data_IF_423894503204
#
_entry.id   IF_423894503204
#
_cell.length_a   1.000
_cell.length_b   1.000
_cell.length_c   1.000
_cell.angle_alpha   90.00
_cell.angle_beta   90.00
_cell.angle_gamma   90.00
#
_symmetry.space_group_name_H-M   'P 1'
#
loop_
_entity.id
_entity.type
_entity.pdbx_description
1 polymer ?
#
# COMPACT_ATOMS: atom_id res chain seq x y z
N UNK A 1 6.44 -12.90 4.43
CA UNK A 1 6.47 -12.39 2.54
C UNK A 1 7.54 -11.52 2.37
N UNK A 2 8.27 -11.86 1.35
CA UNK A 2 9.50 -11.08 1.00
C UNK A 2 9.05 -10.32 -0.57
N UNK A 3 9.90 -9.39 -0.78
CA UNK A 3 10.05 -8.45 -2.01
C UNK A 3 11.52 -8.71 -2.89
N UNK A 4 11.28 -9.65 -3.93
CA UNK A 4 13.05 -9.61 -4.20
C UNK A 4 13.26 -8.72 -5.20
N UNK A 5 13.99 -7.90 -4.87
CA UNK A 5 14.95 -6.94 -5.06
C UNK A 5 16.11 -6.82 -6.19
N UNK A 6 15.86 -6.79 -6.99
CA UNK A 6 17.32 -6.95 -8.55
C UNK A 6 17.60 -6.21 -8.24
N UNK A 7 19.73 -5.74 -7.81
CA UNK A 7 20.04 -5.13 -8.25
C UNK A 7 21.29 -5.26 -9.43
N UNK A 8 21.02 -4.15 -10.35
CA UNK A 8 22.37 -4.38 -11.27
C UNK A 8 23.63 -3.40 -11.44
N UNK A 9 24.43 -4.57 -11.51
CA UNK A 9 25.85 -3.77 -11.46
C UNK A 9 26.19 -2.57 -12.85
N UNK A 10 26.41 -1.65 -13.00
CA UNK A 10 26.37 -0.33 -13.38
C UNK A 10 27.44 0.02 -14.13
N UNK A 11 28.77 -0.55 -13.46
CA UNK A 11 30.31 -0.26 -14.13
C UNK A 11 30.84 0.79 -13.40
N UNK A 12 30.12 1.26 -12.49
CA UNK A 12 29.98 2.89 -12.22
C UNK A 12 31.27 3.21 -11.41
N UNK A 13 32.25 3.73 -11.18
CA UNK A 13 33.00 3.91 -10.18
C UNK A 13 32.51 4.85 -8.90
N UNK A 14 32.59 4.26 -7.94
CA UNK A 14 31.97 5.01 -6.92
C UNK A 14 30.42 6.22 -6.76
N UNK A 15 29.39 5.32 -6.85
CA UNK A 15 28.54 5.90 -6.66
C UNK A 15 27.29 5.24 -5.32
N UNK A 16 27.67 6.16 -3.77
CA UNK A 16 26.40 5.76 -3.14
C UNK A 16 24.93 5.46 -3.84
N UNK A 17 23.97 4.43 -4.32
CA UNK A 17 23.17 4.68 -4.64
C UNK A 17 21.49 4.27 -3.79
N UNK A 18 20.63 5.53 -3.44
CA UNK A 18 19.73 4.97 -2.26
C UNK A 18 18.45 5.35 -3.14
N UNK A 19 18.08 4.04 -2.77
CA UNK A 19 16.04 3.98 -2.67
C UNK A 19 15.24 3.63 -1.85
N UNK A 20 14.08 3.43 -1.83
CA UNK A 20 13.05 3.97 -1.31
C UNK A 20 11.97 2.69 -1.82
N UNK A 21 12.00 1.73 -1.46
CA UNK A 21 10.55 0.57 -1.26
C UNK A 21 9.14 0.99 -0.02
N UNK A 22 8.32 1.73 -0.77
CA UNK A 22 7.05 1.67 -0.16
C UNK A 22 6.03 0.81 -0.50
N UNK A 23 4.96 -0.13 0.64
CA UNK A 23 4.07 -0.24 0.31
C UNK A 23 2.51 0.60 0.19
N UNK A 24 1.89 0.36 -1.01
CA UNK A 24 0.76 0.76 -0.80
C UNK A 24 -0.40 0.13 -0.36
N UNK A 25 -1.57 1.04 -0.77
CA UNK A 25 -2.97 0.28 0.61
C UNK A 25 -2.92 -0.91 0.45
N UNK A 26 -2.96 -1.61 1.20
CA UNK A 26 -3.46 -3.01 1.37
C UNK A 26 -4.86 -3.15 1.10
N UNK A 27 -5.33 -3.90 0.28
CA UNK A 27 -6.89 -4.65 -0.23
C UNK A 27 -6.52 -5.55 0.46
N UNK A 28 -8.03 -6.08 0.38
CA UNK A 28 -8.77 -7.31 0.64
C UNK A 28 -9.35 -8.04 -0.85
N UNK A 29 -9.27 -9.36 -0.85
CA UNK A 29 -9.79 -9.83 -2.17
C UNK A 29 -11.05 -9.34 -2.65
N UNK A 30 -11.70 -9.45 -1.86
CA UNK A 30 -13.71 -8.87 -1.91
C UNK A 30 -13.77 -7.39 -2.18
N UNK A 31 -12.75 -6.49 -1.64
CA UNK A 31 -12.31 -5.01 -2.11
C UNK A 31 -12.24 -5.13 -3.72
N UNK A 32 -10.72 -5.81 -4.06
CA UNK A 32 -10.75 -5.51 -5.68
C UNK A 32 -11.79 -6.51 -6.63
N UNK A 33 -12.59 -7.54 -6.06
CA UNK A 33 -13.97 -7.94 -7.14
C UNK A 33 -15.00 -6.50 -6.62
N UNK A 34 -15.25 -6.03 -5.79
CA UNK A 34 -16.36 -4.76 -5.74
C UNK A 34 -15.51 -3.72 -6.34
N UNK A 35 -14.63 -3.32 -6.56
CA UNK A 35 -14.12 -2.44 -7.78
C UNK A 35 -14.34 -2.47 -9.15
N UNK A 36 -13.70 -4.03 -9.59
CA UNK A 36 -14.53 -4.11 -10.87
C UNK A 36 -16.31 -4.53 -11.07
N UNK A 37 -17.12 -4.61 -9.98
CA UNK A 37 -18.24 -4.11 -10.22
C UNK A 37 -18.50 -2.89 -10.60
N UNK A 38 -18.10 -2.09 -10.36
CA UNK A 38 -18.22 -0.66 -9.32
C UNK A 38 -18.95 -0.03 -8.35
N UNK A 39 -18.85 -1.26 -7.20
CA UNK A 39 -19.56 -1.07 -5.60
C UNK A 39 -18.83 -1.01 -5.06
N UNK A 40 -17.80 0.33 -5.07
CA UNK A 40 -16.94 0.70 -4.19
C UNK A 40 -17.81 1.36 -3.54
N UNK A 41 -17.70 1.48 -1.90
CA UNK A 41 -18.11 2.06 -0.90
C UNK A 41 -16.65 3.24 -0.95
N UNK A 42 -17.18 4.54 -1.39
CA UNK A 42 -15.98 5.68 -0.99
C UNK A 42 -15.71 5.93 0.17
N UNK A 43 -13.85 5.70 0.26
CA UNK A 43 -13.31 6.00 2.18
C UNK A 43 -13.31 7.12 2.06
N UNK A 44 -13.44 8.31 0.81
CA UNK A 44 -13.51 9.58 1.71
C UNK A 44 -14.42 10.32 1.30
N UNK A 45 -15.61 9.50 1.51
CA UNK A 45 -17.11 9.96 2.18
C UNK A 45 -16.82 10.66 3.79
N UNK A 46 -17.57 11.75 3.78
CA UNK A 46 -17.77 12.15 5.49
C UNK A 46 -18.08 11.36 6.07
N UNK A 47 -17.87 10.86 7.27
CA UNK A 47 -18.06 10.04 8.07
C UNK A 47 -19.36 10.00 8.83
N UNK A 48 -19.72 11.33 8.80
CA UNK A 48 -20.92 11.38 9.23
C UNK A 48 -22.04 11.27 8.30
N UNK A 49 -21.91 11.48 6.69
CA UNK A 49 -23.16 10.91 6.17
C UNK A 49 -22.90 8.77 5.84
N UNK A 50 -22.05 8.06 6.71
CA UNK A 50 -22.05 6.63 6.70
C UNK A 50 -22.71 5.90 7.74
N UNK A 51 -23.60 5.13 7.35
CA UNK A 51 -24.19 4.65 7.91
C UNK A 51 -23.54 3.69 9.21
N UNK A 52 -24.19 3.11 9.83
CA UNK A 52 -23.39 2.83 11.24
C UNK A 52 -22.78 1.03 10.99
N UNK A 53 -23.49 0.61 9.88
CA UNK A 53 -22.69 -0.25 9.20
C UNK A 53 -21.62 -0.44 8.44
N UNK A 54 -21.29 0.97 7.89
CA UNK A 54 -20.55 1.45 6.80
C UNK A 54 -19.27 1.23 7.60
N UNK A 55 -19.65 2.13 8.62
CA UNK A 55 -19.03 2.77 9.84
C UNK A 55 -17.33 1.43 10.17
N UNK A 56 -18.33 0.57 10.93
CA UNK A 56 -17.66 -0.97 11.09
C UNK A 56 -17.43 -1.60 9.73
N UNK A 57 -17.91 -1.44 8.93
CA UNK A 57 -17.00 -2.06 7.94
C UNK A 57 -16.05 -1.50 7.09
N UNK A 58 -15.83 -0.26 7.27
CA UNK A 58 -14.26 0.76 7.25
C UNK A 58 -13.10 0.32 8.38
N UNK A 59 -13.53 -0.19 9.65
CA UNK A 59 -13.40 -0.44 10.67
C UNK A 59 -12.28 -1.74 10.54
N UNK A 60 -12.80 -2.64 9.81
CA UNK A 60 -12.43 -4.24 9.36
C UNK A 60 -11.76 -4.19 8.24
N UNK A 61 -11.37 -2.75 7.65
CA UNK A 61 -10.30 -2.97 6.40
C UNK A 61 -8.52 -3.23 6.65
N UNK A 62 -7.85 -3.64 6.11
CA UNK A 62 -6.63 -3.92 6.44
C UNK A 62 -5.92 -2.51 6.22
N UNK A 63 -4.94 -2.38 7.00
CA UNK A 63 -4.21 -1.16 6.67
C UNK A 63 -2.50 -1.19 6.81
N UNK A 64 -1.86 -0.34 6.13
CA UNK A 64 -0.55 -0.61 6.54
C UNK A 64 -0.58 -0.08 8.00
N UNK A 65 0.96 -0.81 8.49
CA UNK A 65 1.79 -0.55 9.83
C UNK A 65 2.25 0.91 9.60
N UNK A 66 3.38 0.91 10.99
CA UNK A 66 3.75 2.35 10.96
C UNK A 66 5.09 1.56 9.93
N UNK A 67 5.89 1.17 9.65
CA UNK A 67 7.29 1.07 8.94
C UNK A 67 6.45 0.52 7.69
N UNK A 68 6.17 1.16 6.93
CA UNK A 68 5.63 0.48 5.34
C UNK A 68 6.38 0.97 4.00
N UNK A 69 7.56 1.80 4.63
CA UNK A 69 8.52 2.49 4.04
C UNK A 69 9.82 2.03 4.78
N UNK A 70 10.62 1.62 3.50
CA UNK A 70 12.47 1.15 3.59
C UNK A 70 13.37 2.19 3.07
N UNK A 71 14.38 2.55 3.82
CA UNK A 71 15.32 3.02 2.55
C UNK A 71 16.27 1.92 2.57
N UNK A 72 16.98 1.76 1.18
CA UNK A 72 17.43 0.75 0.50
C UNK A 72 19.10 1.50 -0.08
N UNK A 73 19.99 1.74 1.08
CA UNK A 73 21.68 2.36 0.49
C UNK A 73 22.69 0.79 0.17
N UNK A 74 22.88 0.94 -1.68
CA UNK A 74 23.92 0.38 -2.03
C UNK A 74 25.39 1.08 -2.12
N UNK A 75 26.13 0.57 -1.36
CA UNK A 75 27.37 1.09 -1.72
C UNK A 75 28.31 0.31 -2.30
#
# INVERSE_FOLDING_TARGET
KEIPIQIVDNESYERDSVFYVELGDPRTEEDYIKEQSGQELDEHRPSAELTEAEKIALLGKPRLGDNYKIQLRIK
#
